data_IF_307639623514
#
_entry.id   IF_307639623514
#
_cell.length_a   1.000
_cell.length_b   1.000
_cell.length_c   1.000
_cell.angle_alpha   90.00
_cell.angle_beta   90.00
_cell.angle_gamma   90.00
#
_symmetry.space_group_name_H-M   'P 1'
#
loop_
_entity.id
_entity.type
_entity.pdbx_description
1 polymer ?
#
# COMPACT_ATOMS: atom_id res chain seq x y z
N UNK A 1 -14.12 46.64 -60.00
CA UNK A 1 -14.60 44.98 -59.79
C UNK A 1 -14.15 45.38 -58.27
N UNK A 2 -14.95 44.39 -57.43
CA UNK A 2 -14.34 45.10 -55.94
C UNK A 2 -14.39 43.38 -55.70
N UNK A 3 -13.17 42.65 -55.21
CA UNK A 3 -13.16 41.22 -54.92
C UNK A 3 -13.54 40.75 -53.39
N UNK A 4 -13.69 40.18 -53.08
CA UNK A 4 -14.47 39.58 -51.64
C UNK A 4 -14.21 38.52 -51.35
N UNK A 5 -13.06 38.60 -50.41
CA UNK A 5 -12.31 37.53 -49.67
C UNK A 5 -12.64 36.85 -48.67
N UNK A 6 -13.24 35.73 -48.51
CA UNK A 6 -13.86 34.97 -48.39
C UNK A 6 -13.01 33.91 -46.95
N UNK A 7 -13.03 34.38 -45.48
CA UNK A 7 -11.93 34.15 -44.98
C UNK A 7 -12.70 32.55 -44.40
N UNK A 8 -12.24 31.61 -44.43
CA UNK A 8 -12.96 30.41 -44.02
C UNK A 8 -12.58 30.19 -42.38
N UNK A 9 -12.73 31.10 -41.51
CA UNK A 9 -12.48 30.02 -40.20
C UNK A 9 -12.64 28.97 -39.78
N UNK A 10 -11.54 27.99 -39.82
CA UNK A 10 -11.41 26.38 -39.25
C UNK A 10 -11.55 26.86 -37.71
N UNK A 11 -12.93 26.35 -37.19
CA UNK A 11 -12.72 26.08 -35.64
C UNK A 11 -12.27 24.32 -35.14
N UNK A 12 -11.34 24.77 -34.77
CA UNK A 12 -10.63 23.47 -34.42
C UNK A 12 -11.15 23.09 -33.21
N UNK A 13 -11.97 22.47 -33.20
CA UNK A 13 -12.94 21.69 -32.08
C UNK A 13 -11.18 20.20 -31.01
N UNK A 14 -10.91 20.85 -30.22
CA UNK A 14 -9.88 20.07 -29.59
C UNK A 14 -10.77 19.04 -28.66
N UNK A 15 -11.12 18.05 -29.02
CA UNK A 15 -11.97 17.18 -27.98
C UNK A 15 -10.65 16.64 -27.01
N UNK A 16 -10.97 17.20 -25.63
CA UNK A 16 -9.99 16.93 -24.73
C UNK A 16 -10.75 15.44 -24.85
N UNK A 17 -9.60 14.31 -24.75
CA UNK A 17 -9.70 13.23 -24.70
C UNK A 17 -9.56 12.55 -23.41
N UNK A 18 -10.75 12.16 -22.64
CA UNK A 18 -10.29 11.95 -21.42
C UNK A 18 -9.61 10.57 -21.44
N UNK A 19 -8.77 10.51 -20.91
CA UNK A 19 -7.86 9.36 -20.65
C UNK A 19 -8.77 7.92 -20.01
N UNK A 20 -8.94 6.75 -20.28
CA UNK A 20 -9.57 6.10 -19.88
C UNK A 20 -9.18 5.72 -18.34
N UNK A 21 -10.51 5.25 -17.25
CA UNK A 21 -10.10 5.38 -15.78
C UNK A 21 -8.87 4.03 -15.75
N UNK A 22 -8.39 4.37 -14.84
CA UNK A 22 -7.33 3.56 -14.09
C UNK A 22 -8.12 2.12 -13.29
N UNK A 23 -7.18 1.42 -13.70
CA UNK A 23 -8.06 -0.18 -13.45
C UNK A 23 -7.28 -0.52 -12.45
N UNK A 24 -7.77 -0.83 -10.96
CA UNK A 24 -7.23 -1.64 -10.07
C UNK A 24 -7.27 -2.68 -9.52
N UNK A 25 -6.97 -3.62 -9.41
CA UNK A 25 -6.89 -4.53 -8.86
C UNK A 25 -7.16 -5.17 -7.84
N UNK A 26 -7.78 -4.85 -6.57
CA UNK A 26 -8.04 -4.91 -5.60
C UNK A 26 -8.53 -6.75 -4.17
N UNK A 27 -7.48 -7.23 -4.18
CA UNK A 27 -7.38 -8.76 -3.34
C UNK A 27 -7.52 -8.68 -1.93
N UNK A 28 -8.57 -9.20 -1.27
CA UNK A 28 -8.82 -9.57 0.20
C UNK A 28 -8.46 -10.86 0.41
N UNK A 29 -7.90 -10.92 1.35
CA UNK A 29 -7.52 -12.49 2.16
C UNK A 29 -9.39 -12.89 2.73
N UNK A 30 -9.27 -14.40 3.05
CA UNK A 30 -10.24 -14.50 3.95
C UNK A 30 -9.76 -13.83 5.12
N UNK A 31 -11.19 -13.74 6.34
CA UNK A 31 -11.10 -13.18 7.08
C UNK A 31 -10.39 -14.38 8.04
N UNK A 32 -9.28 -13.47 9.57
CA UNK A 32 -8.48 -14.76 9.75
C UNK A 32 -8.75 -14.17 11.53
N UNK A 33 -8.98 -14.18 12.30
CA UNK A 33 -9.23 -12.96 14.10
C UNK A 33 -10.08 -12.89 14.38
N UNK A 34 -10.73 -12.71 15.76
CA UNK A 34 -11.63 -12.24 15.99
C UNK A 34 -12.62 -11.07 15.19
N UNK A 35 -13.90 -10.81 15.90
CA UNK A 35 -14.52 -9.25 14.74
C UNK A 35 -13.82 -8.42 14.89
N UNK A 36 -13.91 -7.29 13.72
CA UNK A 36 -12.83 -6.30 13.46
C UNK A 36 -11.53 -6.77 14.03
N UNK A 37 -11.21 -7.63 13.57
CA UNK A 37 -9.43 -7.76 13.03
C UNK A 37 -9.28 -8.41 11.94
N UNK A 38 -8.85 -8.20 10.96
CA UNK A 38 -8.49 -8.56 9.74
C UNK A 38 -9.58 -8.29 9.02
N UNK A 39 -10.51 -7.58 8.75
CA UNK A 39 -11.50 -7.96 8.08
C UNK A 39 -11.12 -7.37 7.08
N UNK A 40 -10.29 -8.16 5.76
CA UNK A 40 -9.72 -7.89 4.75
C UNK A 40 -10.96 -7.93 3.82
N UNK A 41 -12.09 -8.59 3.74
CA UNK A 41 -13.06 -8.08 2.79
C UNK A 41 -14.06 -7.17 3.03
N UNK A 42 -14.10 -6.79 3.89
CA UNK A 42 -15.13 -5.34 4.41
C UNK A 42 -14.06 -4.04 4.08
N UNK A 43 -12.79 -4.62 4.62
CA UNK A 43 -11.50 -3.28 3.98
C UNK A 43 -11.75 -3.09 2.72
N UNK A 44 -11.06 -3.64 1.92
CA UNK A 44 -11.39 -3.67 0.51
C UNK A 44 -12.51 -3.70 -0.38
N UNK A 45 -13.72 -3.80 0.53
CA UNK A 45 -15.27 -3.55 0.17
C UNK A 45 -15.13 -1.77 -0.08
N UNK A 46 -14.78 -1.59 1.24
CA UNK A 46 -14.66 -0.14 2.03
C UNK A 46 -13.70 0.74 0.77
N UNK A 47 -12.53 0.49 0.87
CA UNK A 47 -11.88 1.27 -0.02
C UNK A 47 -12.40 1.59 -1.16
N UNK A 48 -12.42 0.85 -1.66
CA UNK A 48 -13.10 0.59 -3.27
C UNK A 48 -14.61 1.12 -3.49
N UNK A 49 -15.24 1.31 -2.17
CA UNK A 49 -16.38 2.29 -2.55
C UNK A 49 -15.72 3.91 -2.51
N UNK A 50 -15.05 3.81 -1.66
CA UNK A 50 -14.75 5.27 -1.03
C UNK A 50 -13.81 5.60 -2.87
N UNK A 51 -12.99 5.01 -3.32
CA UNK A 51 -11.94 5.28 -4.71
C UNK A 51 -13.51 5.61 -5.87
N UNK A 52 -14.57 4.86 -6.20
CA UNK A 52 -15.91 5.07 -6.62
C UNK A 52 -16.06 6.56 -6.57
N UNK A 53 -16.29 6.77 -5.36
CA UNK A 53 -17.30 8.24 -4.29
C UNK A 53 -16.26 9.48 -4.79
N UNK A 54 -14.84 9.17 -4.36
CA UNK A 54 -13.92 10.16 -4.38
C UNK A 54 -13.28 10.56 -5.66
N UNK A 55 -13.39 9.20 -6.61
CA UNK A 55 -11.89 9.52 -7.37
C UNK A 55 -12.69 9.66 -8.90
N UNK A 56 -14.13 10.39 -9.15
CA UNK A 56 -14.69 11.18 -10.26
C UNK A 56 -14.28 10.29 -11.79
N UNK A 57 -14.68 9.05 -10.99
CA UNK A 57 -14.79 8.09 -12.73
C UNK A 57 -12.85 7.52 -13.41
N UNK A 58 -11.75 8.40 -12.42
CA UNK A 58 -10.44 8.19 -13.08
C UNK A 58 -9.79 7.07 -12.49
N UNK A 59 -10.85 6.17 -11.25
CA UNK A 59 -10.42 5.11 -11.32
C UNK A 59 -11.73 4.04 -11.22
N UNK A 60 -11.60 2.80 -11.92
CA UNK A 60 -12.25 1.71 -11.70
C UNK A 60 -11.54 0.50 -10.70
N UNK A 61 -12.24 -0.05 -9.79
CA UNK A 61 -11.62 -1.21 -9.37
C UNK A 61 -11.95 -2.52 -8.93
N UNK A 62 -11.82 -3.35 -9.75
CA UNK A 62 -12.13 -4.99 -9.58
C UNK A 62 -11.67 -5.89 -8.30
N UNK A 63 -12.46 -6.07 -7.79
CA UNK A 63 -12.31 -6.60 -6.49
C UNK A 63 -12.31 -8.33 -6.30
N UNK A 64 -11.51 -8.36 -5.76
CA UNK A 64 -11.25 -10.18 -5.84
C UNK A 64 -11.61 -10.59 -3.84
N UNK A 65 -12.46 -11.22 -3.56
CA UNK A 65 -12.41 -11.84 -2.23
C UNK A 65 -11.93 -13.33 -1.53
N UNK A 66 -11.84 -13.41 -0.21
CA UNK A 66 -11.17 -14.47 -0.24
C UNK A 66 -9.68 -15.22 -0.89
N UNK A 67 -9.17 -14.29 -0.68
CA UNK A 67 -7.76 -14.96 -1.72
C UNK A 67 -7.51 -14.20 -3.00
N UNK A 68 -6.76 -15.22 -3.38
CA UNK A 68 -6.07 -14.94 -5.21
C UNK A 68 -7.28 -15.12 -6.20
N UNK A 69 -7.45 -14.37 -7.14
CA UNK A 69 -8.19 -14.83 -8.27
C UNK A 69 -8.18 -16.18 -8.80
N UNK A 70 -9.47 -16.95 -9.10
CA UNK A 70 -9.36 -18.23 -9.75
C UNK A 70 -9.34 -17.86 -11.10
N UNK A 71 -9.23 -16.89 -11.96
CA UNK A 71 -8.89 -17.05 -13.24
C UNK A 71 -7.95 -15.32 -13.23
N UNK A 72 -6.53 -15.38 -13.74
CA UNK A 72 -5.65 -14.76 -13.82
C UNK A 72 -6.02 -13.49 -14.91
N UNK A 73 -6.80 -13.50 -15.61
CA UNK A 73 -7.43 -12.03 -16.97
C UNK A 73 -7.91 -11.12 -15.91
N UNK A 74 -8.07 -11.02 -14.76
CA UNK A 74 -8.60 -9.83 -13.80
C UNK A 74 -7.50 -8.98 -13.95
N UNK A 75 -6.39 -9.45 -14.18
CA UNK A 75 -4.89 -8.56 -13.95
C UNK A 75 -4.72 -7.99 -15.58
N UNK A 76 -5.44 -8.54 -16.39
CA UNK A 76 -5.42 -8.00 -17.69
C UNK A 76 -5.28 -6.58 -17.82
N UNK A 77 -4.51 -5.48 -18.47
CA UNK A 77 -4.91 -4.00 -18.45
C UNK A 77 -4.56 -3.33 -16.77
N UNK A 78 -4.35 -3.95 -15.62
CA UNK A 78 -3.97 -3.72 -14.45
C UNK A 78 -3.31 -2.59 -14.52
N UNK A 79 -3.20 -1.34 -13.94
CA UNK A 79 -2.70 -0.03 -13.28
C UNK A 79 -2.29 0.06 -11.96
N UNK A 80 -2.89 -1.15 -11.35
CA UNK A 80 -2.13 -1.31 -9.99
C UNK A 80 -2.89 -2.86 -9.56
N UNK A 81 -2.12 -3.17 -8.38
CA UNK A 81 -2.64 -4.30 -7.63
C UNK A 81 -2.49 -4.03 -6.24
N UNK A 82 -3.32 -4.13 -5.58
CA UNK A 82 -3.64 -3.79 -4.22
C UNK A 82 -4.30 -5.24 -3.32
N UNK A 83 -3.36 -5.59 -2.30
CA UNK A 83 -3.39 -6.61 -1.35
C UNK A 83 -3.65 -6.67 -0.10
N UNK A 84 -4.81 -6.65 0.31
CA UNK A 84 -4.80 -6.47 2.16
C UNK A 84 -5.13 -8.31 2.94
N UNK A 85 -4.83 -8.86 3.21
CA UNK A 85 -4.49 -10.22 3.39
C UNK A 85 -3.46 -10.49 5.04
N UNK A 86 -3.63 -12.01 5.30
CA UNK A 86 -2.63 -12.64 5.88
C UNK A 86 -1.23 -12.93 5.23
N UNK A 87 -0.25 -12.20 6.09
CA UNK A 87 0.95 -12.24 5.18
C UNK A 87 1.47 -14.02 5.46
N UNK A 88 2.61 -13.75 5.99
CA UNK A 88 3.96 -15.17 5.73
C UNK A 88 3.20 -16.24 4.71
N UNK A 89 3.32 -17.71 5.07
CA UNK A 89 3.32 -18.49 3.96
C UNK A 89 1.93 -18.27 3.83
N UNK A 90 0.62 -18.08 4.23
CA UNK A 90 -0.36 -17.91 3.74
C UNK A 90 -0.90 -16.66 2.40
N UNK A 91 0.35 -15.57 2.77
CA UNK A 91 0.21 -14.72 1.56
C UNK A 91 0.00 -14.95 0.23
N UNK A 92 -1.53 -14.15 -0.18
CA UNK A 92 -2.00 -14.51 -1.83
C UNK A 92 -0.73 -14.44 -3.24
N UNK A 93 0.13 -13.27 -2.63
CA UNK A 93 0.99 -13.15 -3.57
C UNK A 93 2.09 -15.00 -3.70
N UNK A 94 1.89 -15.43 -2.39
CA UNK A 94 3.30 -16.39 -2.42
C UNK A 94 2.50 -18.00 -2.46
N UNK A 95 1.53 -17.87 -3.40
CA UNK A 95 1.02 -18.96 -3.79
C UNK A 95 1.06 -19.28 -4.90
N UNK A 96 1.25 -20.75 -5.34
CA UNK A 96 1.71 -21.29 -7.03
C UNK A 96 2.09 -20.17 -7.78
N UNK A 97 2.02 -19.79 -8.53
CA UNK A 97 2.99 -19.35 -9.74
C UNK A 97 2.83 -17.60 -9.24
N UNK A 98 2.07 -17.37 -8.57
CA UNK A 98 1.00 -15.87 -8.42
C UNK A 98 2.62 -14.47 -8.09
N UNK A 99 3.83 -14.80 -7.54
CA UNK A 99 4.72 -13.90 -7.54
C UNK A 99 5.08 -14.13 -8.97
N UNK A 100 5.29 -14.58 -9.72
CA UNK A 100 5.79 -14.75 -11.30
C UNK A 100 4.77 -14.18 -11.97
N UNK A 101 3.71 -14.45 -12.03
CA UNK A 101 2.57 -13.37 -12.76
C UNK A 101 2.94 -11.49 -12.00
N UNK A 102 3.14 -11.44 -10.61
CA UNK A 102 3.12 -10.01 -10.37
C UNK A 102 4.32 -9.37 -10.59
N UNK A 103 5.76 -10.26 -10.91
CA UNK A 103 6.95 -9.98 -11.56
C UNK A 103 6.43 -9.76 -12.64
N UNK A 104 5.93 -10.05 -13.27
CA UNK A 104 5.23 -9.68 -15.35
C UNK A 104 4.59 -8.02 -15.05
N UNK A 105 3.68 -8.24 -14.00
CA UNK A 105 2.74 -6.85 -14.07
C UNK A 105 3.95 -5.97 -13.38
N UNK A 106 5.02 -5.94 -12.27
CA UNK A 106 5.78 -4.98 -11.83
C UNK A 106 6.95 -4.66 -12.91
N UNK A 107 7.51 -5.68 -13.87
CA UNK A 107 8.06 -5.24 -15.06
C UNK A 107 7.19 -4.21 -16.02
N UNK A 108 6.35 -4.23 -15.92
CA UNK A 108 5.68 -3.68 -16.79
C UNK A 108 4.89 -2.02 -16.11
N UNK A 109 5.45 -1.74 -15.02
CA UNK A 109 5.13 -0.68 -14.11
C UNK A 109 3.92 -0.79 -13.37
N UNK A 110 3.18 -1.54 -13.09
CA UNK A 110 1.80 -1.94 -12.74
C UNK A 110 2.31 -1.36 -11.29
N UNK A 111 1.47 -0.49 -10.81
CA UNK A 111 1.49 0.01 -9.13
C UNK A 111 1.47 -1.43 -8.02
N UNK A 112 2.02 -1.63 -7.11
CA UNK A 112 2.05 -2.74 -6.13
C UNK A 112 2.33 -2.19 -4.65
N UNK A 113 0.88 -2.29 -3.62
CA UNK A 113 0.01 -2.09 -2.56
C UNK A 113 0.05 -2.75 -1.72
N UNK A 114 0.46 -3.54 -0.68
CA UNK A 114 0.09 -4.05 0.28
C UNK A 114 -0.26 -3.46 1.65
N UNK A 115 -1.35 -4.13 2.36
CA UNK A 115 -1.92 -3.58 3.33
C UNK A 115 -1.83 -4.58 4.80
N UNK A 116 -1.56 -3.99 5.62
CA UNK A 116 -1.50 -4.65 6.96
C UNK A 116 -0.37 -6.17 7.28
N UNK A 117 -1.09 -7.25 7.56
CA UNK A 117 -0.24 -8.21 7.73
C UNK A 117 0.36 -8.83 6.07
N UNK A 118 -0.58 -8.15 5.20
CA UNK A 118 -0.02 -8.16 3.69
C UNK A 118 1.80 -8.05 2.99
N UNK A 119 1.92 -6.90 4.13
CA UNK A 119 3.73 -6.46 3.74
C UNK A 119 4.54 -7.46 4.34
N UNK A 120 4.26 -8.73 4.78
CA UNK A 120 4.61 -9.81 5.51
C UNK A 120 5.10 -10.33 4.29
N UNK A 121 6.05 -11.12 3.39
CA UNK A 121 6.54 -12.24 2.52
C UNK A 121 6.98 -12.99 3.43
N UNK A 122 7.49 -14.29 2.86
CA UNK A 122 7.91 -15.17 3.61
C UNK A 122 9.59 -14.92 3.41
N UNK A 123 10.33 -14.68 4.46
CA UNK A 123 11.64 -14.21 4.24
C UNK A 123 12.76 -14.94 2.89
N UNK A 124 12.50 -16.48 2.99
CA UNK A 124 12.97 -17.27 1.90
C UNK A 124 12.53 -17.45 0.67
N UNK A 125 11.26 -16.61 0.56
CA UNK A 125 10.02 -16.24 -0.73
C UNK A 125 9.52 -15.15 -0.59
N UNK A 126 10.01 -13.93 -1.69
CA UNK A 126 9.03 -12.77 -1.40
C UNK A 126 9.98 -11.14 -1.03
N UNK A 127 10.59 -11.56 -0.33
CA UNK A 127 11.57 -10.41 0.69
C UNK A 127 12.07 -9.56 -0.36
N UNK A 128 12.79 -10.59 -1.11
CA UNK A 128 13.75 -9.69 -2.21
C UNK A 128 12.40 -9.05 -3.53
N UNK A 129 11.72 -9.94 -3.97
CA UNK A 129 10.56 -9.34 -4.83
C UNK A 129 9.71 -7.67 -4.12
N UNK A 130 9.17 -7.88 -2.76
CA UNK A 130 8.38 -7.23 -1.91
C UNK A 130 9.60 -5.81 -2.19
N UNK A 131 10.55 -6.22 -1.75
CA UNK A 131 11.41 -4.72 -1.26
C UNK A 131 12.25 -4.49 -3.44
N UNK A 132 11.93 -5.02 -3.83
CA UNK A 132 11.81 -4.22 -4.64
C UNK A 132 10.64 -3.76 -5.80
N UNK A 133 9.86 -4.36 -5.23
CA UNK A 133 8.45 -3.88 -5.96
C UNK A 133 7.75 -2.63 -5.21
N UNK A 134 8.09 -2.88 -3.59
CA UNK A 134 7.51 -1.89 -2.83
C UNK A 134 8.21 -1.15 -2.29
N UNK A 135 9.89 -1.28 -2.14
CA UNK A 135 10.76 -0.66 -1.51
C UNK A 135 11.14 -1.29 -0.01
N UNK A 136 9.86 -1.59 0.54
CA UNK A 136 10.45 -2.66 1.66
C UNK A 136 9.36 -3.73 2.45
N UNK A 137 9.35 -4.20 3.60
CA UNK A 137 8.64 -5.48 3.57
C UNK A 137 9.41 -5.69 5.43
N UNK A 138 8.10 -6.86 5.94
CA UNK A 138 7.94 -7.37 7.25
C UNK A 138 9.14 -8.34 6.82
N UNK A 139 10.65 -8.32 8.25
CA UNK A 139 11.16 -9.57 8.03
C UNK A 139 11.19 -10.49 9.33
N UNK A 140 11.16 -11.98 9.25
CA UNK A 140 11.15 -12.59 10.55
C UNK A 140 12.62 -12.22 11.10
N UNK A 141 12.44 -12.20 12.58
CA UNK A 141 13.77 -11.81 13.27
C UNK A 141 14.03 -10.62 13.32
N UNK A 142 13.77 -9.82 13.19
CA UNK A 142 13.68 -8.10 12.53
C UNK A 142 12.28 -7.09 13.01
N UNK A 143 11.74 -7.74 11.98
CA UNK A 143 10.45 -6.35 12.43
C UNK A 143 9.78 -6.92 13.18
N UNK A 144 9.20 -6.34 14.38
CA UNK A 144 7.91 -6.22 15.03
C UNK A 144 6.68 -6.31 14.98
N UNK A 145 5.79 -6.54 15.41
CA UNK A 145 3.83 -6.66 15.10
C UNK A 145 3.30 -6.07 16.50
N UNK A 146 3.47 -5.35 16.93
CA UNK A 146 2.69 -4.36 18.72
C UNK A 146 1.56 -3.87 18.14
N UNK A 147 0.92 -4.01 19.37
CA UNK A 147 -0.12 -3.33 19.14
C UNK A 147 0.09 -1.46 19.83
N UNK A 148 0.42 -0.47 19.48
CA UNK A 148 0.25 0.74 20.40
C UNK A 148 -0.16 1.80 19.39
N UNK A 149 -0.16 3.02 20.15
CA UNK A 149 -0.73 3.86 19.58
C UNK A 149 0.12 5.22 18.94
N UNK A 150 0.35 4.97 17.64
CA UNK A 150 0.82 6.02 16.72
C UNK A 150 0.55 7.53 16.53
N UNK A 151 1.39 8.13 16.73
CA UNK A 151 1.30 9.83 16.54
C UNK A 151 1.50 10.59 15.34
N UNK A 152 0.91 10.11 14.15
CA UNK A 152 1.41 11.00 12.77
C UNK A 152 1.86 12.85 12.89
N UNK A 153 2.49 13.21 13.99
CA UNK A 153 2.44 14.48 14.08
C UNK A 153 3.24 15.39 12.83
N UNK A 154 4.32 14.98 12.26
CA UNK A 154 4.49 15.55 10.83
C UNK A 154 4.36 14.43 9.66
N UNK A 155 3.80 15.41 8.59
CA UNK A 155 3.66 14.02 7.35
C UNK A 155 4.49 15.08 6.12
N UNK A 156 5.23 13.99 5.49
CA UNK A 156 5.94 15.12 4.06
C UNK A 156 5.24 15.26 3.31
N UNK A 157 5.70 16.53 2.25
CA UNK A 157 5.19 16.91 1.20
C UNK A 157 5.17 16.00 0.47
N UNK A 158 4.06 15.25 -0.29
CA UNK A 158 4.00 14.00 -0.85
C UNK A 158 2.21 13.98 -1.75
N UNK A 159 2.82 13.43 -2.65
CA UNK A 159 0.58 13.30 -3.11
C UNK A 159 -0.05 12.40 -2.07
N UNK A 160 0.85 11.26 -1.51
CA UNK A 160 0.03 10.14 -0.35
C UNK A 160 -0.13 11.12 0.65
N UNK A 161 0.36 12.14 0.88
CA UNK A 161 -0.19 13.16 2.30
C UNK A 161 -1.40 13.92 1.72
N UNK A 162 -1.47 14.26 0.65
CA UNK A 162 -2.38 15.60 0.24
C UNK A 162 -3.83 15.30 0.86
N UNK A 163 -4.26 16.81 1.53
CA UNK A 163 -5.20 16.71 2.28
C UNK A 163 -5.68 15.71 3.59
N UNK A 164 -4.22 14.92 3.75
CA UNK A 164 -4.16 14.63 5.07
C UNK A 164 -3.65 15.12 6.51
N UNK A 165 -4.57 15.44 7.58
CA UNK A 165 -4.03 16.17 8.89
C UNK A 165 -3.33 15.26 9.80
N UNK A 166 -2.51 15.81 10.11
CA UNK A 166 -2.02 14.85 11.60
C UNK A 166 -2.48 14.87 12.59
N UNK A 167 -2.59 12.53 12.57
CA UNK A 167 -3.65 11.89 13.15
C UNK A 167 -3.21 11.02 14.40
N UNK A 168 -3.34 10.41 14.73
CA UNK A 168 -3.46 9.20 16.03
C UNK A 168 -4.42 8.39 15.80
N UNK A 169 -3.54 7.10 15.65
CA UNK A 169 -4.45 5.70 15.62
C UNK A 169 -3.78 4.48 17.03
N UNK A 170 -4.37 4.07 17.34
CA UNK A 170 -4.27 2.51 18.29
C UNK A 170 -4.39 1.50 16.90
N UNK A 171 -2.65 0.74 16.67
CA UNK A 171 -3.33 -0.48 15.41
C UNK A 171 -2.25 -1.35 16.05
N UNK A 172 -2.42 -2.48 15.55
CA UNK A 172 -1.10 -3.29 15.11
C UNK A 172 0.05 -2.58 14.16
N UNK A 173 0.56 -1.91 14.43
CA UNK A 173 1.17 -1.12 13.94
C UNK A 173 3.26 -2.08 13.82
N UNK A 174 2.88 -2.57 12.38
CA UNK A 174 4.12 -3.13 12.56
C UNK A 174 5.54 -2.27 12.01
N UNK A 175 6.63 -2.37 12.85
CA UNK A 175 7.29 -1.76 12.41
C UNK A 175 9.32 -2.44 12.35
N UNK A 176 10.07 -1.50 11.90
CA UNK A 176 11.66 -2.06 11.93
C UNK A 176 11.40 -2.92 10.06
N UNK A 177 11.07 -2.39 9.79
CA UNK A 177 10.96 -2.73 8.42
C UNK A 177 12.22 -3.43 7.64
N UNK A 178 12.20 -4.01 6.85
CA UNK A 178 13.30 -4.54 6.07
C UNK A 178 13.04 -3.40 4.53
N UNK A 179 13.86 -2.41 4.31
CA UNK A 179 14.01 -1.47 3.15
C UNK A 179 14.79 -1.80 2.49
N UNK A 180 14.54 -1.06 0.99
CA UNK A 180 15.73 -1.46 0.34
C UNK A 180 17.21 -0.40 0.77
N UNK A 181 17.83 -0.87 0.08
CA UNK A 181 19.69 -0.67 0.76
C UNK A 181 19.92 0.71 0.46
N UNK A 182 20.15 1.34 2.06
CA UNK A 182 19.89 3.05 2.04
C UNK A 182 18.66 3.68 1.34
N UNK A 183 17.81 2.76 1.93
CA UNK A 183 16.42 3.75 1.53
C UNK A 183 15.96 4.05 -0.12
N UNK A 184 17.09 3.55 -0.87
CA UNK A 184 16.69 4.05 -2.22
C UNK A 184 15.61 3.90 -2.93
N UNK A 185 15.41 5.33 -2.86
CA UNK A 185 13.48 5.70 -3.62
C UNK A 185 12.57 5.20 -2.66
N UNK A 186 12.88 5.06 -1.53
CA UNK A 186 11.88 4.99 -0.27
C UNK A 186 11.85 6.28 0.25
N UNK A 187 10.50 6.80 0.50
CA UNK A 187 9.87 7.89 0.89
C UNK A 187 9.18 7.47 1.95
N UNK A 188 9.52 7.68 3.52
CA UNK A 188 8.64 7.70 4.53
C UNK A 188 7.35 8.21 4.55
N UNK A 189 6.03 7.31 4.72
CA UNK A 189 4.73 8.59 4.72
C UNK A 189 4.34 8.78 5.83
N UNK A 190 4.36 7.27 6.98
CA UNK A 190 3.99 7.65 8.31
C UNK A 190 4.88 7.42 9.15
N UNK A 191 5.05 8.03 9.72
CA UNK A 191 6.53 7.51 10.98
C UNK A 191 6.33 7.94 12.25
N UNK A 192 6.52 7.39 13.28
CA UNK A 192 6.66 7.72 14.84
C UNK A 192 7.80 6.95 15.61
N UNK A 193 8.01 7.11 16.47
CA UNK A 193 8.64 6.99 17.58
C UNK A 193 7.85 5.84 18.50
N UNK A 194 8.41 4.43 18.30
CA UNK A 194 7.77 3.59 19.09
C UNK A 194 8.58 3.77 20.89
N UNK A 195 7.04 2.99 21.53
CA UNK A 195 7.34 3.17 22.96
C UNK A 195 8.25 2.14 23.27
N UNK A 196 8.71 1.90 24.24
CA UNK A 196 9.90 1.09 24.71
C UNK A 196 8.85 -0.97 25.56
N UNK A 197 7.87 0.02 25.66
CA UNK A 197 6.26 -1.64 25.73
C UNK A 197 6.44 -1.98 24.85
N UNK A 198 6.35 -1.64 23.27
CA UNK A 198 6.56 -2.11 22.50
C UNK A 198 7.19 -3.39 22.68
N UNK A 199 8.52 -3.64 22.88
CA UNK A 199 9.59 -4.26 22.73
C UNK A 199 9.43 -5.76 24.15
N UNK A 200 8.00 -5.85 25.27
CA UNK A 200 7.90 -6.51 25.86
C UNK A 200 7.87 -8.00 25.72
N UNK A 201 7.89 -8.73 24.43
CA UNK A 201 8.30 -9.49 24.24
C UNK A 201 9.36 -10.07 23.86
N UNK A 202 10.44 -11.46 24.37
CA UNK A 202 11.43 -12.09 23.92
C UNK A 202 11.31 -12.34 22.34
N UNK A 203 12.55 -12.17 22.12
CA UNK A 203 13.49 -12.36 20.53
C UNK A 203 12.52 -13.51 20.24
N UNK A 204 12.12 -12.94 18.59
CA UNK A 204 11.29 -14.22 17.75
C UNK A 204 11.22 -13.76 16.28
N UNK A 205 10.34 -14.23 15.95
CA UNK A 205 9.91 -14.35 14.56
C UNK A 205 9.11 -12.70 13.85
N UNK A 206 8.23 -12.13 15.03
CA UNK A 206 7.78 -11.36 15.07
C UNK A 206 8.16 -10.37 16.29
N UNK A 207 8.97 -10.20 16.86
CA UNK A 207 9.74 -9.76 17.98
C UNK A 207 10.52 -9.20 18.19
N UNK A 208 11.37 -9.18 16.95
CA UNK A 208 12.28 -8.60 16.85
C UNK A 208 13.87 -9.29 17.46
N UNK A 209 14.84 -8.36 17.50
CA UNK A 209 16.40 -9.54 17.94
C UNK A 209 16.70 -8.22 19.16
N UNK A 210 18.28 -8.14 19.80
CA UNK A 210 18.57 -7.30 19.99
C UNK A 210 19.04 -6.45 19.58
N UNK A 211 19.46 -6.09 18.31
CA UNK A 211 19.64 -4.53 17.76
C UNK A 211 18.44 -3.91 17.86
N UNK A 212 17.64 -4.15 17.04
CA UNK A 212 15.96 -3.89 17.26
C UNK A 212 15.51 -3.13 18.50
N UNK A 213 16.17 -3.65 19.81
CA UNK A 213 15.78 -3.25 20.55
C UNK A 213 16.76 -1.91 21.08
N UNK A 214 17.85 -2.18 21.12
CA UNK A 214 18.65 -0.82 21.14
C UNK A 214 18.25 -0.26 20.20
N UNK A 215 17.69 0.01 18.75
CA UNK A 215 17.12 0.51 17.78
C UNK A 215 15.68 1.80 18.70
N UNK A 216 14.86 1.08 19.21
CA UNK A 216 13.83 1.48 19.63
C UNK A 216 13.89 2.35 20.97
N UNK A 217 14.73 1.76 21.77
CA UNK A 217 15.19 2.28 23.13
C UNK A 217 16.07 3.86 22.87
N UNK A 218 17.24 3.60 21.82
CA UNK A 218 17.66 4.67 21.34
C UNK A 218 16.55 6.07 20.37
N UNK A 219 15.16 5.70 20.67
CA UNK A 219 14.03 6.30 20.49
C UNK A 219 14.12 6.78 18.80
N UNK A 220 14.79 5.81 17.99
CA UNK A 220 14.50 5.89 16.23
C UNK A 220 13.30 6.10 15.60
N UNK A 221 13.28 6.79 14.62
CA UNK A 221 11.63 6.92 13.93
C UNK A 221 11.75 5.85 13.33
N UNK A 222 10.39 4.80 13.55
CA UNK A 222 9.92 3.53 12.74
C UNK A 222 9.03 4.37 11.77
N UNK A 223 9.35 3.87 10.62
CA UNK A 223 8.36 3.69 9.17
C UNK A 223 7.24 3.00 9.24
N UNK A 224 6.10 3.15 9.39
CA UNK A 224 4.73 2.29 9.41
C UNK A 224 4.02 2.43 8.28
N UNK A 225 3.94 3.28 7.44
CA UNK A 225 3.59 3.45 6.14
C UNK A 225 4.88 3.90 4.89
N UNK A 226 5.10 3.56 4.00
CA UNK A 226 6.14 4.23 2.91
C UNK A 226 6.01 4.04 1.63
N UNK A 227 5.84 4.69 0.70
CA UNK A 227 6.16 5.12 -0.72
C UNK A 227 7.49 4.64 -1.51
N UNK A 228 7.48 3.88 -2.20
CA UNK A 228 8.69 3.84 -3.14
C UNK A 228 8.59 3.83 -4.72
N UNK A 229 9.15 4.48 -5.31
CA UNK A 229 9.87 4.95 -6.69
C UNK A 229 10.49 3.67 -7.70
N UNK A 230 9.64 2.85 -8.11
CA UNK A 230 11.03 2.02 -9.14
C UNK A 230 11.67 2.53 -9.97
N UNK A 231 12.61 2.53 -10.69
CA UNK A 231 13.68 2.83 -11.78
C UNK A 231 12.66 2.80 -13.08
N UNK A 232 11.87 1.93 -13.46
CA UNK A 232 10.90 1.89 -14.46
C UNK A 232 9.49 2.40 -14.39
N UNK A 233 9.77 3.50 -13.65
CA UNK A 233 8.32 4.51 -13.15
C UNK A 233 7.13 3.53 -12.63
N UNK A 234 7.08 2.44 -11.87
CA UNK A 234 6.37 1.78 -11.69
C UNK A 234 6.16 2.21 -9.67
N UNK A 235 5.44 2.73 -9.46
CA UNK A 235 5.25 2.44 -8.11
C UNK A 235 5.09 1.52 -6.72
N UNK A 236 5.09 2.01 -5.47
CA UNK A 236 5.14 0.95 -4.63
C UNK A 236 4.69 1.19 -3.28
N UNK A 237 3.95 0.90 -2.49
CA UNK A 237 3.65 1.68 -1.34
C UNK A 237 3.39 0.16 0.21
N UNK A 238 3.64 0.48 0.83
CA UNK A 238 3.42 -0.36 2.03
C UNK A 238 3.09 0.24 3.23
N UNK A 239 1.81 -0.35 4.22
CA UNK A 239 1.13 0.29 4.99
C UNK A 239 0.66 -0.87 6.28
N UNK A 240 1.20 -0.29 7.19
CA UNK A 240 1.10 -1.81 8.30
C UNK A 240 0.19 -1.95 9.46
N UNK A 241 -0.48 -0.58 9.36
CA UNK A 241 -1.68 -0.58 9.96
C UNK A 241 -3.07 -1.21 9.12
N UNK A 242 -4.18 -1.55 9.63
CA UNK A 242 -5.21 -1.85 9.33
C UNK A 242 -5.37 -3.42 10.54
N UNK A 243 -4.85 -3.68 11.23
CA UNK A 243 -5.55 -4.66 12.13
C UNK A 243 -7.17 -4.34 12.53
N UNK A 244 -6.89 -3.59 12.93
CA UNK A 244 -8.36 -3.00 14.05
C UNK A 244 -9.34 -2.19 12.42
N UNK A 245 -10.34 -2.83 11.87
CA UNK A 245 -10.97 -2.48 11.07
C UNK A 245 -11.99 -1.16 11.52
N UNK A 246 -12.42 -0.62 13.04
CA UNK A 246 -12.58 0.17 13.32
C UNK A 246 -11.66 1.70 12.91
N UNK A 247 -10.24 1.82 12.40
CA UNK A 247 -9.64 2.52 12.01
C UNK A 247 -9.84 2.91 10.77
N UNK A 248 -10.50 2.35 9.50
CA UNK A 248 -10.78 2.66 8.54
C UNK A 248 -12.07 3.77 8.52
N UNK A 249 -13.20 4.67 9.94
CA UNK A 249 -13.84 4.99 10.21
C UNK A 249 -12.88 6.78 10.37
N UNK A 250 -11.80 6.68 10.56
CA UNK A 250 -10.85 7.81 10.69
C UNK A 250 -10.46 8.32 9.50
N UNK A 251 -10.69 9.44 9.05
CA UNK A 251 -10.43 10.00 7.73
C UNK A 251 -9.17 10.05 7.15
N UNK A 252 -8.26 10.22 8.24
CA UNK A 252 -6.95 10.86 7.30
C UNK A 252 -6.13 9.46 7.07
N UNK A 253 -6.56 8.45 8.33
CA UNK A 253 -6.40 7.07 8.22
C UNK A 253 -6.22 6.12 6.50
N UNK A 254 -7.51 6.42 6.32
CA UNK A 254 -8.35 5.99 5.07
C UNK A 254 -7.71 7.23 3.98
N UNK A 255 -7.80 8.02 4.39
CA UNK A 255 -7.38 9.21 3.23
C UNK A 255 -5.78 8.63 2.81
N UNK A 256 -4.87 8.57 3.43
CA UNK A 256 -3.71 8.14 3.39
C UNK A 256 -3.63 6.85 2.34
N UNK A 257 -4.49 5.97 2.56
CA UNK A 257 -3.99 4.73 1.95
C UNK A 257 -4.75 4.94 0.44
N UNK A 258 -6.08 5.70 0.46
CA UNK A 258 -6.88 6.03 -0.97
C UNK A 258 -5.64 6.67 -1.66
N UNK A 259 -4.92 7.58 -0.91
CA UNK A 259 -4.04 8.83 -1.96
C UNK A 259 -2.95 7.76 -2.47
N UNK A 260 -2.46 6.71 -1.79
CA UNK A 260 -1.44 5.88 -2.10
C UNK A 260 -2.09 5.02 -3.35
N UNK A 261 -3.35 4.77 -3.33
CA UNK A 261 -4.04 3.49 -4.50
C UNK A 261 -4.12 4.72 -5.57
N UNK A 262 -4.44 5.89 -6.09
CA UNK A 262 -4.65 6.53 -6.81
C UNK A 262 -2.90 7.21 -7.34
N UNK A 263 -2.40 7.76 -6.33
CA UNK A 263 -0.55 8.09 -6.72
C UNK A 263 -0.28 7.22 -7.99
#
# INVERSE_FOLDING_TARGET
MKSLALLLALSLSAFAAFAAPKKVVMIAGPPSHGPLAHEHNAGIQLLAKCLKQGANGLVTSTIVLNGWPKDNSVFEGADAVVIYSDGGGRHPALQGKNLELLGKLMDKGVGFLTIHYAVEPVTAKGNKEFIAWQGGCFEANWSVNPHWTANFKKLPKHPITSGVNPFKANDEWYFHMRFAPGMKGVTPILSDVAPASTMSRGDGAHSGNPTVRKTVAAGASQHVAWAFERANGGRGFGFTGGHNHLNWANDDFRKTVLNAIVW
#
